data_IF_498875411960
#
_entry.id   IF_498875411960
#
_cell.length_a   1.000
_cell.length_b   1.000
_cell.length_c   1.000
_cell.angle_alpha   90.00
_cell.angle_beta   90.00
_cell.angle_gamma   90.00
#
_symmetry.space_group_name_H-M   'P 1'
#
loop_
_entity.id
_entity.type
_entity.pdbx_description
1 polymer ?
#
# COMPACT_ATOMS: atom_id res chain seq x y z
N UNK A 1 13.35 14.27 5.39
CA UNK A 1 11.76 14.37 5.63
C UNK A 1 11.81 13.05 4.63
N UNK A 2 11.49 12.27 5.16
CA UNK A 2 11.01 11.02 3.86
C UNK A 2 9.76 10.63 4.42
N UNK A 3 8.46 11.19 3.92
CA UNK A 3 7.24 10.73 4.05
C UNK A 3 6.38 11.44 2.56
N UNK A 4 5.35 10.63 2.23
CA UNK A 4 4.88 10.57 1.26
C UNK A 4 3.24 11.05 1.26
N UNK A 5 2.85 11.46 0.49
CA UNK A 5 1.20 11.19 0.08
C UNK A 5 0.79 11.16 -1.29
N UNK A 6 -0.28 9.56 -1.57
CA UNK A 6 -0.28 9.37 -2.77
C UNK A 6 -1.41 8.83 -3.04
N UNK A 7 -2.28 9.30 -4.29
CA UNK A 7 -3.38 8.60 -5.12
C UNK A 7 -2.81 7.34 -5.78
N UNK A 8 -3.18 6.53 -5.62
CA UNK A 8 -2.68 4.62 -6.12
C UNK A 8 -3.80 4.56 -6.68
N UNK A 9 -3.75 3.90 -8.17
CA UNK A 9 -4.37 2.63 -8.46
C UNK A 9 -4.13 1.22 -8.28
N UNK A 10 -3.85 0.27 -7.84
CA UNK A 10 -3.27 -0.98 -8.35
C UNK A 10 -3.37 -1.49 -9.59
N UNK A 11 -2.50 -2.17 -9.69
CA UNK A 11 -2.60 -2.72 -11.49
C UNK A 11 -2.31 -3.80 -11.35
N UNK A 12 -1.21 -4.91 -10.17
CA UNK A 12 -1.14 -6.57 -10.07
C UNK A 12 -2.13 -7.06 -8.67
N UNK A 13 -2.05 -7.93 -9.18
CA UNK A 13 -2.64 -8.94 -7.82
C UNK A 13 -2.02 -8.50 -6.52
N UNK A 14 -3.01 -9.08 -5.77
CA UNK A 14 -1.99 -8.46 -4.33
C UNK A 14 -1.38 -9.59 -3.68
N UNK A 15 -0.16 -9.64 -3.31
CA UNK A 15 0.12 -10.48 -2.67
C UNK A 15 0.85 -10.78 -1.77
N UNK A 16 -0.22 -11.08 -0.81
CA UNK A 16 -0.79 -11.30 0.67
C UNK A 16 0.68 -12.52 1.55
N UNK A 17 1.28 -12.07 2.51
CA UNK A 17 1.83 -13.17 2.98
C UNK A 17 2.26 -12.94 4.72
N UNK A 18 1.94 -14.12 5.09
CA UNK A 18 2.52 -14.40 6.58
C UNK A 18 3.65 -14.40 6.70
N UNK A 19 4.28 -13.75 7.89
CA UNK A 19 5.83 -13.27 8.15
C UNK A 19 6.28 -13.78 9.65
N UNK A 20 6.70 -15.14 9.53
CA UNK A 20 7.19 -15.78 10.39
C UNK A 20 8.71 -15.21 11.47
N UNK A 21 8.73 -15.20 12.80
CA UNK A 21 9.97 -15.18 13.57
C UNK A 21 9.93 -13.41 12.93
N UNK A 22 9.63 -12.70 12.77
CA UNK A 22 9.36 -11.07 12.66
C UNK A 22 8.65 -10.50 14.11
N UNK A 23 8.61 -9.25 14.40
CA UNK A 23 7.52 -8.60 15.05
C UNK A 23 6.30 -8.56 14.30
N UNK A 24 6.35 -8.02 12.99
CA UNK A 24 5.27 -8.25 12.03
C UNK A 24 4.99 -9.47 12.05
N UNK A 25 3.56 -9.78 11.34
CA UNK A 25 2.70 -11.05 10.97
C UNK A 25 2.05 -11.05 10.21
N UNK A 26 2.09 -10.19 8.99
CA UNK A 26 1.31 -10.21 7.87
C UNK A 26 2.33 -9.11 7.19
N UNK A 27 2.35 -9.27 5.75
CA UNK A 27 2.77 -8.28 5.06
C UNK A 27 1.63 -8.58 3.28
N UNK A 28 1.67 -7.36 2.75
CA UNK A 28 1.22 -7.10 1.75
C UNK A 28 1.76 -6.35 0.82
N UNK A 29 1.98 -6.83 -0.22
CA UNK A 29 2.99 -6.10 -1.74
C UNK A 29 1.91 -6.45 -3.03
N UNK A 30 2.29 -5.14 -3.63
CA UNK A 30 1.67 -5.37 -5.01
C UNK A 30 2.41 -3.68 -5.61
N UNK A 31 2.03 -4.00 -6.95
CA UNK A 31 2.52 -2.78 -7.88
C UNK A 31 1.08 -1.64 -8.14
N UNK A 32 1.31 -0.51 -7.92
CA UNK A 32 0.36 0.53 -7.92
C UNK A 32 0.49 1.57 -9.60
N UNK A 33 0.23 2.28 -10.18
CA UNK A 33 0.08 3.24 -11.17
C UNK A 33 -0.49 4.88 -10.36
N UNK A 34 0.28 5.59 -10.81
CA UNK A 34 0.54 6.80 -10.59
C UNK A 34 -0.10 7.84 -11.08
N UNK A 35 -0.72 8.96 -11.41
CA UNK A 35 -1.33 10.24 -12.54
C UNK A 35 -0.05 10.20 -13.51
N UNK A 36 0.72 10.57 -13.11
CA UNK A 36 1.83 10.48 -14.32
C UNK A 36 2.26 9.26 -14.96
N UNK A 37 1.63 8.31 -14.52
CA UNK A 37 2.23 6.81 -15.11
C UNK A 37 3.30 6.01 -14.78
N UNK A 38 3.68 6.77 -13.71
CA UNK A 38 4.55 5.91 -13.23
C UNK A 38 4.19 4.53 -12.42
N UNK A 39 4.89 3.56 -12.41
CA UNK A 39 4.61 2.54 -11.55
C UNK A 39 5.46 2.52 -10.26
N UNK A 40 5.04 2.16 -9.10
CA UNK A 40 5.61 1.92 -8.05
C UNK A 40 5.31 0.53 -7.11
N UNK A 41 6.53 0.22 -6.68
CA UNK A 41 5.68 -1.14 -5.75
C UNK A 41 5.50 -0.48 -4.27
N UNK A 42 4.50 -0.92 -3.72
CA UNK A 42 4.07 -0.53 -2.57
C UNK A 42 3.38 -1.69 -1.52
N UNK A 43 4.10 -1.62 -0.23
CA UNK A 43 3.94 -2.69 0.50
C UNK A 43 3.77 -2.23 1.99
N UNK A 44 2.26 -3.16 3.18
CA UNK A 44 2.35 -2.65 4.35
C UNK A 44 2.51 -3.98 5.46
N UNK A 45 2.22 -3.83 6.53
CA UNK A 45 2.45 -5.23 7.74
C UNK A 45 0.93 -4.88 8.20
N UNK A 46 1.29 -6.28 9.23
CA UNK A 46 -0.51 -6.26 9.98
C UNK A 46 -1.66 -5.70 9.32
N UNK A 47 -2.39 -5.08 10.38
CA UNK A 47 -3.76 -4.41 10.26
C UNK A 47 -3.89 -4.00 8.61
N UNK A 48 -2.60 -2.86 8.35
CA UNK A 48 -3.04 -2.55 7.29
C UNK A 48 -3.10 -3.17 5.86
N UNK A 49 -2.47 -4.29 6.43
CA UNK A 49 -1.71 -5.78 5.00
C UNK A 49 -3.36 -6.72 4.91
N UNK A 50 -3.73 -6.94 5.72
CA UNK A 50 -4.72 -7.49 6.24
C UNK A 50 -6.33 -6.56 5.42
N UNK A 51 -6.31 -5.31 5.96
CA UNK A 51 -7.33 -4.77 5.77
C UNK A 51 -7.00 -4.27 3.83
N UNK A 52 -6.24 -4.28 3.57
CA UNK A 52 -6.01 -3.71 1.92
C UNK A 52 -6.46 -5.33 1.67
N UNK A 53 -5.63 -6.15 1.60
CA UNK A 53 -6.41 -7.67 1.13
C UNK A 53 -7.80 -7.88 1.63
N UNK A 54 -8.10 -8.01 2.43
CA UNK A 54 -9.72 -8.18 3.26
C UNK A 54 -10.76 -7.06 2.17
N UNK A 55 -10.81 -5.67 2.01
CA UNK A 55 -11.07 -4.90 1.15
C UNK A 55 -11.01 -5.06 -0.38
N UNK A 56 -9.99 -5.64 -1.00
CA UNK A 56 -9.48 -5.24 -1.95
C UNK A 56 -9.52 -4.45 -3.07
N UNK A 57 -8.89 -3.64 -1.96
CA UNK A 57 -8.70 -2.16 -2.64
C UNK A 57 -7.88 -2.17 -3.92
N UNK A 58 -8.56 -1.37 -5.06
CA UNK A 58 -8.15 -1.05 -6.30
C UNK A 58 -7.72 0.73 -6.48
N UNK A 59 -8.54 1.88 -5.70
CA UNK A 59 -8.18 2.90 -5.80
C UNK A 59 -8.24 3.60 -4.45
N UNK A 60 -6.73 4.27 -3.74
CA UNK A 60 -7.00 4.67 -2.72
C UNK A 60 -5.73 5.76 -2.04
N UNK A 61 -6.08 6.46 -1.66
CA UNK A 61 -4.77 7.52 -0.69
C UNK A 61 -4.05 6.88 0.46
N UNK A 62 -3.12 7.23 0.43
CA UNK A 62 -1.92 6.32 1.36
C UNK A 62 -1.40 7.51 1.96
N UNK A 63 -1.00 7.91 3.45
CA UNK A 63 0.37 8.24 3.73
C UNK A 63 1.68 7.14 3.74
N UNK A 64 2.64 7.22 3.65
CA UNK A 64 3.57 6.65 3.30
C UNK A 64 4.96 7.15 3.37
N UNK A 65 6.16 6.04 3.59
CA UNK A 65 7.46 6.36 3.83
C UNK A 65 8.17 5.94 2.25
N UNK A 66 9.30 6.47 1.64
CA UNK A 66 10.12 6.08 0.76
C UNK A 66 11.11 5.14 1.40
N UNK A 67 11.10 3.73 0.90
CA UNK A 67 12.75 2.92 1.48
C UNK A 67 13.49 2.85 0.63
N UNK A 68 14.37 1.63 0.82
CA UNK A 68 14.99 1.68 -0.61
C UNK A 68 14.81 0.75 -1.38
N UNK A 69 15.41 0.69 -2.64
CA UNK A 69 14.83 0.89 -3.90
C UNK A 69 13.41 1.31 -4.39
N UNK A 70 12.87 2.68 -3.92
CA UNK A 70 12.16 3.22 -4.10
C UNK A 70 10.63 2.36 -3.87
N UNK A 71 10.65 1.72 -3.02
CA UNK A 71 9.43 1.01 -2.65
C UNK A 71 8.64 2.13 -1.63
N UNK A 72 6.83 2.19 -1.46
CA UNK A 72 6.67 2.99 -0.45
C UNK A 72 5.68 1.75 0.19
N UNK A 73 6.29 2.04 2.03
CA UNK A 73 5.63 1.61 2.92
C UNK A 73 4.48 2.03 3.20
N UNK A 74 3.30 1.20 3.42
CA UNK A 74 2.36 2.40 3.73
C UNK A 74 2.12 2.69 5.61
N UNK A 75 1.76 3.99 5.79
CA UNK A 75 1.47 4.19 7.54
C UNK A 75 0.23 4.21 7.60
N UNK A 76 -0.48 4.90 6.56
CA UNK A 76 -1.90 4.63 7.26
C UNK A 76 -2.98 5.18 5.50
N UNK A 77 -3.72 5.00 5.57
CA UNK A 77 -4.86 4.92 4.70
C UNK A 77 -5.81 5.66 4.50
N UNK A 78 -6.33 6.62 3.88
CA UNK A 78 -7.33 7.46 3.56
C UNK A 78 -8.33 6.82 2.45
N UNK A 79 -9.49 6.53 2.88
CA UNK A 79 -11.04 5.37 2.49
C UNK A 79 -11.74 6.97 1.74
N UNK A 80 -11.53 7.14 0.57
CA UNK A 80 -12.40 8.45 0.21
C UNK A 80 -13.85 7.90 0.03
N UNK A 81 -14.84 8.38 0.82
CA UNK A 81 -16.81 8.06 0.62
C UNK A 81 -16.49 9.21 -0.82
N UNK A 82 -16.76 9.05 -2.03
CA UNK A 82 -17.10 10.25 -2.52
C UNK A 82 -18.73 10.53 -1.49
N UNK A 83 -18.66 12.00 -1.54
CA UNK A 83 -19.59 12.98 -1.19
C UNK A 83 -20.34 12.96 -2.32
N UNK A 84 -21.31 12.19 -2.39
CA UNK A 84 -22.79 12.08 -3.45
C UNK A 84 -23.60 13.10 -3.32
#
# INVERSE_FOLDING_TARGET
>A
MNECFLLIKRISDINFKFVINCKEKSKVVFKAKLLNNSEIEVFAYDNIADYIYQKNLEIFFLRGKLRENMQVEIIEIYDFKFLD
#
